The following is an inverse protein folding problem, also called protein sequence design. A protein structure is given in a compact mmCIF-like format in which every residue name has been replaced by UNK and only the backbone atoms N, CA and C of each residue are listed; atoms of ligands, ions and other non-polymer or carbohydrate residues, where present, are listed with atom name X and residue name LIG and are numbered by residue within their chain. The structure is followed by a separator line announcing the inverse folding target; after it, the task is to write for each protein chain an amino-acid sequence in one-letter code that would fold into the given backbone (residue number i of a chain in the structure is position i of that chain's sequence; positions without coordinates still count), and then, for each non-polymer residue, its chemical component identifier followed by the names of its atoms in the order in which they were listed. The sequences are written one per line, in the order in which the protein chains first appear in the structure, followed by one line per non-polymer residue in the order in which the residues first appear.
data_IF_390242592369
#
_entry.id   IF_390242592369
#
_cell.length_a   1.000
_cell.length_b   1.000
_cell.length_c   1.000
_cell.angle_alpha   90.00
_cell.angle_beta   90.00
_cell.angle_gamma   90.00
#
_symmetry.space_group_name_H-M   'P 1'
#
loop_
_entity.id
_entity.type
_entity.pdbx_description
1 polymer ?
#
# COMPACT_ATOMS: atom_id res chain seq x y z
N UNK A 1 8.30 15.10 23.06
CA UNK A 1 8.90 14.57 24.02
C UNK A 1 9.35 15.08 25.33
N UNK A 2 9.07 14.75 26.34
CA UNK A 2 8.93 15.85 27.32
C UNK A 2 9.89 15.87 28.14
N UNK A 3 10.07 17.08 28.82
CA UNK A 3 11.36 17.47 29.30
C UNK A 3 11.13 18.08 30.90
N UNK A 4 11.76 18.32 32.10
CA UNK A 4 12.45 17.80 32.11
C UNK A 4 12.78 15.99 32.17
N UNK A 5 13.83 15.55 32.26
CA UNK A 5 13.86 14.03 31.92
C UNK A 5 14.11 13.21 33.25
N UNK A 6 13.90 12.05 33.89
CA UNK A 6 14.43 11.30 35.36
C UNK A 6 16.19 11.42 34.88
N UNK A 7 16.53 11.68 35.93
CA UNK A 7 18.24 11.49 35.79
C UNK A 7 18.17 10.01 35.99
N UNK A 8 19.73 8.88 35.90
CA UNK A 8 19.82 7.94 36.05
C UNK A 8 21.33 7.96 35.89
N UNK A 9 21.79 7.63 37.61
CA UNK A 9 22.85 7.53 37.34
C UNK A 9 23.80 6.63 37.05
N UNK A 10 23.49 5.43 36.45
CA UNK A 10 24.63 4.65 35.87
C UNK A 10 23.51 3.97 35.04
N UNK A 11 24.10 3.11 33.74
CA UNK A 11 23.56 2.55 32.68
C UNK A 11 23.34 1.43 33.02
N UNK A 12 22.11 0.48 32.97
CA UNK A 12 21.25 -0.93 33.36
C UNK A 12 20.62 -0.67 32.32
N UNK A 13 20.76 -2.87 32.38
CA UNK A 13 19.68 -3.22 31.34
C UNK A 13 18.88 -3.93 32.28
N UNK A 14 17.48 -3.70 32.15
CA UNK A 14 16.63 -4.76 32.83
C UNK A 14 16.33 -5.72 32.53
N UNK A 15 16.85 -7.04 33.20
CA UNK A 15 16.29 -8.19 32.86
C UNK A 15 15.28 -8.93 32.18
N UNK A 16 14.49 -8.35 32.36
CA UNK A 16 12.96 -8.79 32.47
C UNK A 16 12.39 -8.44 31.07
N UNK A 17 12.82 -7.03 30.78
CA UNK A 17 12.04 -6.38 29.39
C UNK A 17 13.65 -6.11 28.52
N UNK A 18 14.56 -6.11 28.79
CA UNK A 18 15.51 -6.09 27.92
C UNK A 18 16.27 -4.60 27.39
N UNK A 19 15.44 -3.63 28.53
CA UNK A 19 15.14 -2.36 28.17
C UNK A 19 16.77 -1.78 28.76
N UNK A 20 17.72 -0.99 27.62
CA UNK A 20 18.93 -0.36 28.12
C UNK A 20 18.24 0.90 28.26
N UNK A 21 18.62 1.32 29.82
CA UNK A 21 18.40 2.65 30.61
C UNK A 21 19.86 2.72 30.31
N UNK A 22 20.06 4.44 29.86
CA UNK A 22 21.73 4.81 30.03
C UNK A 22 21.62 5.90 31.06
N UNK A 23 23.02 6.07 31.35
CA UNK A 23 23.12 7.02 32.05
C UNK A 23 22.61 8.47 31.34
N UNK A 24 22.10 9.41 32.35
CA UNK A 24 21.58 10.46 32.08
C UNK A 24 21.95 11.57 33.32
N UNK A 25 22.87 12.45 33.08
CA UNK A 25 23.40 13.35 34.24
C UNK A 25 23.13 14.64 33.72
N UNK A 26 21.98 15.31 32.63
CA UNK A 26 21.45 16.61 32.93
C UNK A 26 19.76 15.80 31.98
N UNK A 27 19.23 16.88 32.73
CA UNK A 27 17.46 16.71 32.59
C UNK A 27 17.09 17.16 31.30
N UNK A 28 17.74 18.04 30.77
CA UNK A 28 17.61 18.46 29.34
C UNK A 28 18.11 18.04 28.28
N UNK A 29 19.04 17.17 28.25
CA UNK A 29 20.37 16.10 27.11
C UNK A 29 19.52 14.95 26.71
N UNK A 30 18.82 14.32 25.87
CA UNK A 30 18.31 13.03 25.18
C UNK A 30 19.44 12.73 25.35
N UNK A 31 19.42 11.11 24.96
CA UNK A 31 20.51 10.39 24.69
C UNK A 31 21.11 10.44 23.09
N UNK A 32 22.39 10.83 23.51
CA UNK A 32 22.83 10.93 22.57
C UNK A 32 24.86 10.64 22.09
N UNK A 33 24.89 10.82 20.63
CA UNK A 33 26.53 10.12 20.63
C UNK A 33 27.05 11.58 20.73
N UNK A 34 28.38 11.15 21.58
CA UNK A 34 29.60 12.32 21.68
C UNK A 34 30.08 12.99 20.41
N UNK A 35 30.24 12.18 18.76
CA UNK A 35 30.88 12.74 17.66
C UNK A 35 29.54 13.38 16.84
N UNK A 36 28.19 12.64 16.81
CA UNK A 36 27.46 13.50 15.67
C UNK A 36 26.68 14.58 16.64
N UNK A 37 26.71 14.78 18.33
CA UNK A 37 26.02 16.23 18.59
C UNK A 37 27.15 17.24 18.60
N UNK A 38 28.28 16.92 18.55
CA UNK A 38 29.44 17.77 18.21
C UNK A 38 29.65 18.30 17.07
N UNK A 39 29.24 17.18 16.03
CA UNK A 39 29.31 17.67 14.67
C UNK A 39 27.62 18.15 13.56
N UNK A 40 27.00 17.96 14.41
CA UNK A 40 25.47 18.68 14.28
C UNK A 40 25.32 19.60 15.12
N UNK A 41 25.57 19.96 15.83
CA UNK A 41 24.74 20.84 17.27
C UNK A 41 24.08 20.80 17.33
N UNK A 42 22.86 20.21 17.15
CA UNK A 42 21.53 19.83 17.52
C UNK A 42 21.67 18.51 18.60
N UNK A 43 20.31 19.40 19.74
CA UNK A 43 19.76 17.97 20.41
C UNK A 43 19.29 16.50 19.79
N UNK A 44 19.90 15.41 20.45
CA UNK A 44 19.44 14.50 19.40
C UNK A 44 18.86 12.83 20.34
N UNK A 45 18.02 11.95 20.05
CA UNK A 45 17.64 11.20 20.35
C UNK A 45 17.52 9.61 19.74
N UNK A 46 18.69 9.23 20.49
CA UNK A 46 19.61 8.21 19.76
C UNK A 46 18.50 6.88 21.04
N UNK A 47 17.41 6.05 20.06
CA UNK A 47 17.13 4.84 20.65
C UNK A 47 17.76 3.66 20.91
N UNK A 48 18.29 2.76 21.32
CA UNK A 48 18.79 1.56 21.11
C UNK A 48 17.01 0.82 20.77
N UNK A 49 17.03 0.08 19.31
CA UNK A 49 15.88 -0.92 18.89
C UNK A 49 16.58 -2.70 18.88
N UNK A 50 15.78 -2.87 20.33
CA UNK A 50 16.04 -4.74 20.58
C UNK A 50 14.68 -5.29 19.50
N UNK A 51 15.01 -6.55 18.96
CA UNK A 51 13.70 -7.42 18.83
C UNK A 51 12.72 -7.27 19.34
N UNK A 52 10.89 -7.01 19.18
CA UNK A 52 10.20 -6.99 19.95
C UNK A 52 9.25 -6.08 19.45
N UNK A 53 8.28 -6.07 20.99
CA UNK A 53 7.23 -5.32 20.48
C UNK A 53 7.98 -3.22 19.96
N UNK A 54 9.16 -3.23 20.99
CA UNK A 54 9.19 -1.76 20.70
C UNK A 54 9.94 -1.41 19.08
N UNK A 55 10.60 -2.25 18.70
CA UNK A 55 10.92 -2.89 17.35
C UNK A 55 9.77 -2.54 16.05
N UNK A 56 9.09 -3.27 16.57
CA UNK A 56 7.54 -3.30 16.11
C UNK A 56 6.77 -1.39 16.16
N UNK A 57 6.80 -1.11 16.98
CA UNK A 57 6.10 -0.17 17.50
C UNK A 57 6.97 1.10 16.53
N UNK A 58 7.85 0.56 16.42
CA UNK A 58 9.01 2.10 15.82
C UNK A 58 9.15 1.92 14.32
N UNK A 59 8.75 0.76 13.84
CA UNK A 59 8.93 0.94 12.32
C UNK A 59 7.58 1.01 11.74
N UNK A 60 6.81 1.03 12.74
CA UNK A 60 5.69 2.56 12.05
C UNK A 60 5.44 3.62 12.55
N UNK A 61 6.15 4.23 13.59
CA UNK A 61 7.03 5.25 14.10
C UNK A 61 7.59 6.28 12.55
N UNK A 62 8.39 5.41 12.59
CA UNK A 62 9.73 6.11 11.43
C UNK A 62 9.14 6.05 10.58
N UNK A 63 7.86 5.15 10.01
CA UNK A 63 7.36 4.82 8.52
C UNK A 63 6.48 6.35 8.40
N UNK A 64 5.11 6.37 9.25
CA UNK A 64 4.30 7.67 9.65
C UNK A 64 5.16 9.07 9.42
N UNK A 65 6.48 8.81 10.07
CA UNK A 65 6.97 10.46 9.98
C UNK A 65 7.75 10.64 8.38
N UNK A 66 8.42 9.46 7.71
CA UNK A 66 8.64 9.68 6.54
C UNK A 66 7.75 10.16 6.05
N UNK A 67 6.43 9.10 5.91
CA UNK A 67 5.29 9.11 4.89
C UNK A 67 4.30 10.29 5.16
N UNK A 68 4.89 11.16 5.68
CA UNK A 68 3.94 12.35 6.86
C UNK A 68 3.94 13.51 5.34
N UNK A 69 2.78 13.84 5.28
CA UNK A 69 2.25 14.23 4.39
C UNK A 69 2.89 15.83 4.45
N UNK A 70 3.75 16.65 3.29
CA UNK A 70 4.10 17.94 3.82
C UNK A 70 3.22 18.99 3.71
N UNK A 71 2.08 18.81 3.62
CA UNK A 71 0.76 19.86 3.40
C UNK A 71 -0.01 19.26 4.49
N UNK A 72 -0.27 20.33 5.48
CA UNK A 72 -1.43 20.33 6.46
C UNK A 72 -2.48 20.56 5.32
N UNK A 73 -3.88 19.65 5.74
CA UNK A 73 -5.40 19.99 5.63
C UNK A 73 -5.60 21.35 5.62
N UNK A 74 -5.02 22.30 6.25
CA UNK A 74 -6.08 23.52 6.65
C UNK A 74 -5.87 24.30 5.51
N UNK A 75 -3.66 23.98 5.01
CA UNK A 75 -3.12 25.08 4.32
C UNK A 75 -3.64 24.54 2.65
N UNK A 76 -4.07 23.34 2.52
CA UNK A 76 -4.54 22.61 1.47
C UNK A 76 -5.81 23.33 1.13
N UNK A 77 -6.68 23.29 2.09
CA UNK A 77 -8.31 23.98 2.06
C UNK A 77 -8.36 25.43 1.81
N UNK A 78 -7.29 25.80 2.31
CA UNK A 78 -7.29 27.80 1.97
C UNK A 78 -6.68 27.95 0.60
N UNK A 79 -5.65 27.10 0.05
CA UNK A 79 -5.01 27.04 -1.39
C UNK A 79 -6.42 27.09 -2.10
N UNK A 80 -7.29 26.04 -2.03
CA UNK A 80 -8.51 25.53 -2.81
C UNK A 80 -9.30 26.22 -2.74
N UNK A 81 -9.44 27.16 -2.17
CA UNK A 81 -10.56 28.55 -1.64
C UNK A 81 -10.48 29.59 -2.47
N UNK A 82 -8.80 30.12 -2.40
CA UNK A 82 -8.27 30.71 -3.01
C UNK A 82 -8.45 30.60 -4.88
N UNK A 83 -8.25 29.33 -4.81
CA UNK A 83 -8.45 29.19 -6.58
C UNK A 83 -10.06 29.13 -6.92
N UNK A 84 -11.00 28.61 -6.01
CA UNK A 84 -12.21 28.70 -6.53
C UNK A 84 -12.64 30.21 -6.58
N UNK A 85 -12.31 31.21 -5.40
CA UNK A 85 -12.53 32.65 -5.75
C UNK A 85 -12.10 33.55 -6.88
N UNK A 86 -10.55 32.71 -7.10
CA UNK A 86 -10.17 33.47 -8.19
C UNK A 86 -10.72 32.73 -9.99
N UNK A 87 -11.52 31.49 -9.88
CA UNK A 87 -11.89 30.90 -10.91
C UNK A 87 -13.74 31.93 -11.14
N UNK A 88 -14.47 31.90 -9.94
CA UNK A 88 -15.57 32.73 -10.06
C UNK A 88 -15.64 34.09 -10.24
N UNK A 89 -14.18 34.85 -10.12
CA UNK A 89 -14.14 36.02 -10.87
C UNK A 89 -13.97 36.31 -12.34
N UNK A 90 -13.48 35.24 -12.88
CA UNK A 90 -13.37 34.72 -14.32
C UNK A 90 -14.45 34.46 -14.75
N UNK A 91 -15.63 33.48 -13.95
CA UNK A 91 -16.79 33.08 -14.64
C UNK A 91 -17.71 34.16 -15.08
N UNK A 92 -17.57 35.45 -14.11
CA UNK A 92 -18.39 36.23 -14.28
C UNK A 92 -18.28 37.10 -15.33
N UNK A 93 -16.89 36.90 -16.00
CA UNK A 93 -16.70 37.56 -16.97
C UNK A 93 -16.91 36.74 -18.28
N UNK A 94 -16.93 35.73 -18.43
CA UNK A 94 -17.39 34.65 -19.91
C UNK A 94 -18.15 33.86 -19.96
N UNK A 95 -19.44 34.14 -20.55
CA UNK A 95 -20.44 33.05 -20.62
C UNK A 95 -21.13 32.06 -21.30
N UNK A 96 -19.72 31.87 -22.40
CA UNK A 96 -20.22 30.88 -23.50
C UNK A 96 -19.78 29.25 -23.33
N UNK A 97 -18.93 29.59 -21.90
CA UNK A 97 -18.24 27.77 -21.90
C UNK A 97 -19.27 26.61 -20.88
N UNK A 98 -19.01 25.34 -21.82
CA UNK A 98 -19.59 24.49 -21.00
C UNK A 98 -19.33 23.97 -19.51
N UNK A 99 -20.92 23.19 -19.06
CA UNK A 99 -20.36 23.03 -17.54
C UNK A 99 -19.21 22.27 -17.56
N UNK A 100 -18.63 21.30 -18.03
CA UNK A 100 -18.19 20.02 -18.06
C UNK A 100 -16.62 20.47 -18.50
N UNK A 101 -16.12 21.51 -19.18
CA UNK A 101 -15.33 22.82 -19.26
C UNK A 101 -15.19 23.63 -18.53
N UNK A 102 -16.04 23.94 -17.60
CA UNK A 102 -15.93 24.81 -16.58
C UNK A 102 -15.18 24.21 -15.01
N UNK A 103 -15.44 22.83 -15.30
CA UNK A 103 -15.47 21.90 -13.70
C UNK A 103 -13.97 21.88 -14.23
N UNK A 104 -13.22 21.26 -15.40
CA UNK A 104 -12.22 21.11 -15.77
C UNK A 104 -11.29 22.05 -15.50
N UNK A 105 -11.52 22.87 -15.71
CA UNK A 105 -10.95 24.53 -15.65
C UNK A 105 -10.65 24.41 -13.92
N UNK A 106 -11.71 24.50 -13.03
CA UNK A 106 -11.57 24.89 -11.88
C UNK A 106 -10.61 23.61 -11.34
N UNK A 107 -10.72 22.46 -11.83
CA UNK A 107 -9.87 21.10 -10.79
C UNK A 107 -8.72 21.33 -11.26
N UNK A 108 -8.11 21.48 -12.59
CA UNK A 108 -6.69 22.37 -13.26
C UNK A 108 -6.22 23.33 -12.29
N UNK A 109 -7.26 24.73 -11.93
CA UNK A 109 -6.82 25.23 -11.57
C UNK A 109 -6.07 25.65 -9.83
N UNK A 110 -7.22 24.66 -9.37
CA UNK A 110 -6.92 23.76 -7.97
C UNK A 110 -5.72 23.24 -7.77
N UNK A 111 -5.51 22.33 -8.81
CA UNK A 111 -4.02 21.47 -9.21
C UNK A 111 -3.07 22.67 -9.25
N UNK A 112 -2.76 23.19 -10.29
CA UNK A 112 -1.66 24.09 -10.29
C UNK A 112 -1.50 25.26 -8.89
N UNK A 113 -2.62 25.79 -8.66
CA UNK A 113 -2.52 26.59 -7.75
C UNK A 113 -1.91 25.72 -5.84
N UNK A 114 -1.97 24.47 -5.36
CA UNK A 114 -1.40 23.13 -4.69
C UNK A 114 0.13 22.98 -5.26
N UNK A 115 0.48 22.64 -6.59
CA UNK A 115 1.52 22.39 -6.87
C UNK A 115 2.79 23.80 -6.84
N UNK A 116 1.91 25.17 -7.13
CA UNK A 116 2.77 26.58 -7.11
C UNK A 116 3.17 26.43 -5.76
N UNK A 117 2.20 26.30 -4.81
CA UNK A 117 2.41 26.79 -3.15
C UNK A 117 2.91 25.84 -2.34
N UNK A 118 3.05 24.88 -2.50
CA UNK A 118 3.85 23.51 -2.35
C UNK A 118 5.08 24.10 -1.78
N UNK A 119 5.63 23.62 -0.30
CA UNK A 119 6.81 24.57 -0.14
C UNK A 119 7.91 23.19 -0.22
N UNK A 120 8.64 23.68 -0.49
CA UNK A 120 9.93 22.38 -0.71
C UNK A 120 10.88 22.57 0.15
N UNK A 121 11.49 21.05 0.76
CA UNK A 121 12.56 21.25 1.94
C UNK A 121 13.69 22.06 0.83
N UNK A 122 14.94 22.55 1.31
CA UNK A 122 16.03 22.91 1.31
C UNK A 122 17.34 21.69 0.60
N UNK A 123 16.60 20.47 1.73
CA UNK A 123 17.12 19.36 1.24
C UNK A 123 17.01 18.30 -0.11
N UNK A 124 15.60 18.53 -0.51
CA UNK A 124 14.75 18.14 -1.65
C UNK A 124 15.44 18.65 -2.65
N UNK A 125 15.36 20.33 -2.77
CA UNK A 125 15.94 21.03 -3.90
C UNK A 125 17.46 20.90 -4.23
N UNK A 126 17.74 20.90 -3.14
CA UNK A 126 19.62 20.53 -3.29
C UNK A 126 19.68 18.52 -4.12
N UNK A 127 18.94 18.19 -3.50
CA UNK A 127 19.20 16.82 -4.47
C UNK A 127 18.54 16.58 -5.91
N UNK A 128 17.78 17.10 -6.38
CA UNK A 128 17.19 17.72 -7.49
C UNK A 128 17.76 18.26 -8.33
N UNK A 129 18.51 19.32 -7.89
CA UNK A 129 19.97 19.85 -8.66
C UNK A 129 20.64 19.39 -8.36
N UNK A 130 21.63 18.28 -8.01
CA UNK A 130 22.42 17.56 -8.06
C UNK A 130 21.76 16.38 -9.01
N UNK A 131 21.16 16.28 -9.32
CA UNK A 131 20.55 14.30 -9.89
C UNK A 131 20.63 13.30 -9.60
N UNK A 132 20.56 13.59 -7.83
CA UNK A 132 20.49 12.64 -7.36
C UNK A 132 18.73 11.93 -6.83
N UNK A 133 18.92 10.20 -6.99
CA UNK A 133 17.54 9.97 -7.13
C UNK A 133 17.16 9.91 -5.79
N UNK A 134 15.48 10.38 -5.76
CA UNK A 134 14.92 10.47 -4.61
C UNK A 134 14.33 9.25 -4.14
N UNK A 135 14.88 8.24 -4.59
CA UNK A 135 14.92 6.78 -3.35
C UNK A 135 15.49 5.55 -3.33
N UNK A 136 15.80 4.86 -2.76
CA UNK A 136 16.74 3.54 -2.63
C UNK A 136 15.72 2.18 -2.88
N UNK A 137 15.97 1.66 -3.73
CA UNK A 137 15.01 0.71 -3.66
C UNK A 137 16.15 -1.00 -3.94
N UNK A 138 15.79 -1.92 -3.52
CA UNK A 138 16.65 -3.14 -3.69
C UNK A 138 15.37 -4.10 -4.66
N UNK A 139 14.15 -3.60 -4.83
CA UNK A 139 13.34 -4.88 -5.56
C UNK A 139 12.80 -3.83 -6.37
N UNK A 140 11.93 -4.07 -7.90
CA UNK A 140 10.78 -3.53 -8.38
C UNK A 140 9.81 -3.99 -8.00
N UNK A 141 9.09 -3.11 -8.49
CA UNK A 141 7.33 -2.75 -7.98
C UNK A 141 6.44 -3.42 -9.42
N UNK A 142 5.39 -3.71 -8.89
CA UNK A 142 4.08 -3.54 -10.03
C UNK A 142 3.08 -3.64 -8.95
N UNK A 143 1.74 -2.66 -9.52
CA UNK A 143 0.42 -2.86 -9.19
C UNK A 143 -0.51 -3.90 -9.09
N UNK A 144 -1.40 -3.99 -7.96
CA UNK A 144 -2.10 -5.22 -8.32
C UNK A 144 -3.39 -4.28 -7.56
N UNK A 145 -4.65 -4.47 -8.07
CA UNK A 145 -5.71 -3.90 -7.61
C UNK A 145 -6.58 -5.37 -6.92
N UNK A 146 -6.50 -5.51 -5.98
CA UNK A 146 -6.80 -7.12 -5.50
C UNK A 146 -8.36 -6.81 -5.04
N UNK A 147 -8.65 -5.63 -5.07
CA UNK A 147 -10.25 -5.47 -4.64
C UNK A 147 -11.12 -5.70 -5.56
N UNK A 148 -10.90 -5.50 -6.92
CA UNK A 148 -11.57 -5.95 -8.09
C UNK A 148 -11.52 -7.39 -8.65
N UNK A 149 -10.41 -7.74 -8.46
CA UNK A 149 -10.72 -9.26 -8.26
C UNK A 149 -11.64 -10.07 -7.20
N UNK A 150 -10.97 -9.94 -6.15
CA UNK A 150 -12.09 -9.97 -5.05
C UNK A 150 -13.94 -9.97 -5.17
N UNK A 151 -13.78 -8.66 -5.48
CA UNK A 151 -15.24 -8.32 -6.11
C UNK A 151 -15.95 -9.14 -6.85
N UNK A 152 -15.10 -9.63 -8.27
CA UNK A 152 -15.34 -9.90 -9.47
C UNK A 152 -15.99 -11.12 -9.07
N UNK A 153 -14.95 -12.32 -7.82
CA UNK A 153 -15.05 -13.75 -7.72
C UNK A 153 -16.47 -13.50 -6.70
N UNK A 154 -16.28 -12.94 -5.33
CA UNK A 154 -17.62 -12.72 -5.04
C UNK A 154 -18.91 -12.83 -6.21
N UNK A 155 -18.96 -11.57 -6.65
CA UNK A 155 -20.05 -11.65 -7.60
C UNK A 155 -20.60 -12.94 -8.71
N UNK A 156 -19.61 -13.71 -9.25
CA UNK A 156 -19.38 -14.53 -9.61
C UNK A 156 -20.18 -15.94 -9.13
N UNK A 157 -19.61 -16.22 -7.35
CA UNK A 157 -20.32 -17.11 -6.43
C UNK A 157 -21.17 -16.76 -6.30
N UNK A 158 -21.40 -15.54 -6.19
CA UNK A 158 -23.22 -15.31 -5.94
C UNK A 158 -23.90 -15.78 -7.09
N UNK A 159 -24.14 -15.36 -8.18
CA UNK A 159 -24.57 -15.50 -9.20
C UNK A 159 -25.01 -16.75 -9.43
N UNK A 160 -23.49 -17.93 -9.37
CA UNK A 160 -23.99 -19.35 -9.03
C UNK A 160 -24.69 -20.07 -8.46
N UNK A 161 -24.29 -19.82 -7.19
CA UNK A 161 -25.51 -19.89 -5.86
C UNK A 161 -26.95 -19.55 -6.48
N UNK A 162 -27.36 -18.29 -6.90
CA UNK A 162 -28.81 -17.84 -7.21
C UNK A 162 -29.06 -18.74 -8.41
N UNK A 163 -28.12 -18.70 -9.24
CA UNK A 163 -28.71 -20.10 -10.35
C UNK A 163 -28.88 -20.99 -9.79
N UNK A 164 -28.29 -22.25 -8.90
CA UNK A 164 -28.31 -22.92 -8.36
C UNK A 164 -29.85 -22.96 -7.21
N UNK A 165 -29.50 -21.86 -6.51
CA UNK A 165 -30.89 -21.56 -5.75
C UNK A 165 -32.34 -21.97 -7.32
N UNK A 166 -32.55 -21.15 -7.86
CA UNK A 166 -33.53 -21.29 -9.05
C UNK A 166 -33.94 -22.31 -9.99
N UNK A 167 -32.59 -23.23 -10.24
CA UNK A 167 -33.18 -24.97 -10.37
C UNK A 167 -33.59 -25.55 -9.46
N UNK A 168 -33.12 -25.22 -8.30
CA UNK A 168 -33.67 -26.34 -6.67
C UNK A 168 -35.47 -26.18 -6.59
N UNK A 169 -35.39 -24.63 -6.77
CA UNK A 169 -36.93 -24.29 -6.41
C UNK A 169 -37.95 -24.61 -7.88
N UNK A 170 -37.22 -24.62 -8.58
CA UNK A 170 -37.81 -25.16 -10.12
C UNK A 170 -38.00 -26.73 -10.13
N UNK A 171 -37.40 -27.19 -9.20
CA UNK A 171 -37.81 -28.82 -8.98
C UNK A 171 -38.21 -28.93 -7.91
N UNK A 172 -38.84 -28.28 -6.79
CA UNK A 172 -39.34 -28.99 -5.47
C UNK A 172 -40.69 -27.67 -5.45
N UNK A 173 -41.92 -27.95 -5.62
CA UNK A 173 -42.96 -27.17 -5.43
C UNK A 173 -43.56 -27.79 -3.70
N UNK A 174 -43.18 -26.27 -2.97
CA UNK A 174 -43.69 -26.62 -1.43
C UNK A 174 -42.31 -26.88 -0.72
N UNK A 175 -41.86 -26.20 0.18
CA UNK A 175 -42.23 -25.22 1.06
C UNK A 175 -42.01 -23.88 1.02
N UNK A 176 -42.49 -23.27 2.01
CA UNK A 176 -41.63 -21.86 2.43
C UNK A 176 -40.85 -22.16 3.97
N UNK A 177 -39.57 -21.60 3.76
CA UNK A 177 -38.84 -20.98 4.55
C UNK A 177 -37.81 -20.36 4.18
N UNK A 178 -38.39 -18.67 4.47
CA UNK A 178 -37.84 -17.23 4.71
C UNK A 178 -36.63 -17.72 5.58
N UNK A 179 -35.48 -17.47 5.38
CA UNK A 179 -34.32 -17.42 5.40
C UNK A 179 -33.66 -15.73 5.08
N UNK A 180 -33.74 -14.93 6.52
CA UNK A 180 -33.49 -13.62 5.75
C UNK A 180 -31.72 -13.69 6.23
N UNK A 181 -31.14 -13.71 5.26
CA UNK A 181 -30.01 -13.04 4.88
C UNK A 181 -29.56 -11.68 4.49
N UNK A 182 -29.25 -10.77 4.85
CA UNK A 182 -29.15 -9.59 4.87
C UNK A 182 -28.93 -9.08 3.51
N UNK A 183 -30.02 -8.33 3.21
CA UNK A 183 -28.99 -7.80 1.85
C UNK A 183 -27.45 -6.91 2.25
N UNK A 184 -26.58 -7.75 1.85
CA UNK A 184 -25.47 -6.68 1.74
C UNK A 184 -25.81 -5.56 0.76
N UNK A 185 -26.06 -4.41 1.12
CA UNK A 185 -26.27 -2.94 0.62
C UNK A 185 -25.54 -3.04 -0.88
N UNK A 186 -26.04 -3.69 -1.97
CA UNK A 186 -25.69 -3.48 -2.96
C UNK A 186 -25.53 -2.24 -4.08
N UNK A 187 -25.75 -0.98 -3.28
CA UNK A 187 -25.80 -0.37 -3.46
C UNK A 187 -24.23 0.28 -4.13
N UNK A 188 -24.13 0.91 -5.04
CA UNK A 188 -22.78 1.64 -5.72
C UNK A 188 -21.16 1.03 -5.65
N UNK A 189 -20.90 0.01 -6.15
CA UNK A 189 -19.73 -0.01 -6.74
C UNK A 189 -19.22 -1.63 -7.27
N UNK A 190 -20.11 -2.02 -7.93
CA UNK A 190 -19.73 -3.21 -9.30
C UNK A 190 -18.63 -2.29 -10.42
N UNK A 191 -18.09 -1.08 -10.34
CA UNK A 191 -17.07 -0.54 -11.12
C UNK A 191 -15.67 -1.57 -11.04
N UNK A 192 -15.65 -2.34 -12.09
CA UNK A 192 -14.35 -2.47 -12.60
C UNK A 192 -13.01 -1.91 -13.11
N UNK A 193 -12.46 -1.39 -12.75
CA UNK A 193 -11.50 -0.81 -13.60
C UNK A 193 -11.07 -1.51 -14.82
N UNK A 194 -11.39 -0.79 -15.70
CA UNK A 194 -10.33 -1.87 -16.98
C UNK A 194 -9.67 -0.30 -17.58
N UNK A 195 -8.47 -0.78 -18.27
CA UNK A 195 -8.08 -0.14 -19.21
C UNK A 195 -8.36 -0.24 -20.13
N UNK A 196 -8.89 0.84 -20.70
CA UNK A 196 -9.53 1.13 -22.12
C UNK A 196 -8.54 1.26 -22.99
N UNK A 197 -8.00 0.45 -24.03
CA UNK A 197 -7.26 0.71 -24.76
C UNK A 197 -7.95 0.20 -26.38
N UNK A 198 -7.58 1.08 -27.11
CA UNK A 198 -7.82 1.14 -28.37
C UNK A 198 -6.95 0.76 -29.69
N UNK A 199 -7.25 -0.50 -30.31
CA UNK A 199 -6.93 -1.40 -31.42
C UNK A 199 -6.47 -0.54 -32.31
N UNK A 200 -5.73 -0.67 -32.92
CA UNK A 200 -5.13 0.06 -33.86
C UNK A 200 -5.86 0.05 -35.35
N UNK A 201 -6.42 -1.40 -35.20
CA UNK A 201 -7.39 -1.78 -36.98
C UNK A 201 -8.94 -1.25 -36.81
N UNK A 202 -9.27 -0.96 -35.65
CA UNK A 202 -10.48 -1.42 -35.82
C UNK A 202 -11.10 0.03 -34.35
N UNK A 203 -11.54 1.06 -34.25
CA UNK A 203 -12.02 1.87 -33.26
C UNK A 203 -12.71 0.78 -32.35
N UNK A 204 -12.57 0.20 -32.36
CA UNK A 204 -12.77 -1.06 -30.85
C UNK A 204 -12.21 -0.57 -29.48
N UNK A 205 -12.89 -0.32 -28.78
CA UNK A 205 -12.14 0.26 -26.86
C UNK A 205 -12.32 -1.54 -26.87
N UNK A 206 -11.11 -1.87 -25.53
CA UNK A 206 -11.37 -3.33 -25.52
C UNK A 206 -11.01 -2.96 -23.52
N UNK A 207 -11.71 -3.73 -23.08
CA UNK A 207 -11.27 -3.33 -21.55
C UNK A 207 -10.41 -4.37 -20.84
N UNK A 208 -9.39 -4.28 -20.44
CA UNK A 208 -8.76 -4.93 -19.69
C UNK A 208 -8.25 -5.13 -18.71
N UNK A 209 -8.10 -5.75 -17.58
CA UNK A 209 -7.58 -5.67 -16.46
C UNK A 209 -6.46 -7.24 -16.16
N UNK A 210 -5.80 -6.86 -15.12
CA UNK A 210 -4.73 -8.11 -14.92
C UNK A 210 -5.59 -9.46 -14.22
N UNK A 211 -6.59 -8.82 -13.57
CA UNK A 211 -7.83 -10.33 -13.62
C UNK A 211 -7.67 -11.09 -15.03
N UNK A 212 -8.16 -10.71 -16.32
CA UNK A 212 -8.61 -10.85 -17.39
C UNK A 212 -7.31 -11.63 -18.02
N UNK A 213 -6.01 -11.30 -17.62
CA UNK A 213 -5.04 -11.21 -18.24
C UNK A 213 -4.13 -12.94 -17.71
N UNK A 214 -4.88 -12.91 -16.17
CA UNK A 214 -4.53 -14.00 -15.49
C UNK A 214 -5.54 -15.42 -15.41
N UNK A 215 -6.89 -15.09 -15.66
CA UNK A 215 -8.04 -15.77 -16.18
C UNK A 215 -7.64 -16.56 -17.52
N UNK A 216 -7.35 -15.96 -18.07
CA UNK A 216 -6.82 -16.77 -19.81
C UNK A 216 -5.32 -16.97 -19.98
N UNK A 217 -4.39 -17.42 -19.14
CA UNK A 217 -2.90 -17.44 -19.02
C UNK A 217 -3.21 -18.45 -19.81
N UNK A 218 -1.45 -18.83 -20.35
CA UNK A 218 -1.42 -20.24 -20.95
C UNK A 218 -1.19 -21.08 -20.27
N UNK A 219 -1.80 -22.14 -20.31
CA UNK A 219 -2.19 -23.49 -20.15
C UNK A 219 -0.86 -23.45 -19.02
N UNK A 220 0.46 -23.83 -19.89
CA UNK A 220 1.66 -23.79 -18.91
C UNK A 220 1.95 -22.94 -17.57
N UNK A 221 1.17 -22.34 -17.71
CA UNK A 221 1.17 -21.07 -16.46
C UNK A 221 0.38 -21.54 -15.35
N UNK A 222 -0.74 -22.59 -15.48
CA UNK A 222 -1.81 -22.97 -14.91
C UNK A 222 -1.54 -23.26 -13.13
N UNK A 223 -0.02 -23.52 -12.43
CA UNK A 223 0.25 -23.68 -11.26
C UNK A 223 0.27 -22.17 -10.88
N UNK A 224 0.45 -21.30 -11.54
CA UNK A 224 1.01 -20.07 -10.30
C UNK A 224 -0.35 -19.57 -10.46
N UNK A 225 0.37 -19.27 -9.14
CA UNK A 225 -1.19 -17.84 -8.33
C UNK A 225 -0.89 -16.62 -8.87
N UNK A 226 -2.22 -16.00 -8.40
CA UNK A 226 -2.27 -14.37 -9.37
C UNK A 226 -0.63 -13.81 -8.74
N UNK A 227 -0.40 -13.78 -7.34
CA UNK A 227 0.94 -13.30 -6.68
C UNK A 227 1.94 -13.86 -7.46
N UNK A 228 2.65 -14.96 -7.93
CA UNK A 228 3.62 -14.77 -8.79
C UNK A 228 3.14 -14.75 -10.25
N UNK A 229 2.03 -14.85 -10.57
CA UNK A 229 2.05 -14.24 -11.93
C UNK A 229 2.40 -12.78 -12.40
N UNK A 230 1.76 -11.99 -11.31
CA UNK A 230 2.28 -10.58 -11.57
C UNK A 230 3.70 -10.11 -10.76
N UNK A 231 4.30 -11.03 -10.23
CA UNK A 231 6.18 -10.94 -9.77
C UNK A 231 6.59 -11.04 -11.18
N UNK A 232 6.11 -12.48 -11.75
CA UNK A 232 7.16 -12.96 -12.29
C UNK A 232 7.09 -12.59 -14.34
N UNK A 233 5.62 -12.20 -14.35
CA UNK A 233 5.30 -11.89 -16.04
C UNK A 233 4.54 -10.88 -16.10
N UNK A 234 4.48 -10.16 -17.08
CA UNK A 234 4.42 -8.61 -17.90
C UNK A 234 3.36 -9.00 -19.43
N UNK A 235 2.22 -8.35 -19.11
CA UNK A 235 2.12 -8.51 -20.92
C UNK A 235 2.31 -6.98 -21.75
N UNK A 236 2.86 -7.82 -23.06
CA UNK A 236 3.64 -6.97 -23.70
C UNK A 236 3.02 -7.29 -25.36
N UNK A 237 2.45 -5.88 -25.91
CA UNK A 237 2.55 -6.14 -27.64
C UNK A 237 3.16 -6.76 -28.44
N UNK A 238 2.44 -7.38 -29.07
CA UNK A 238 3.15 -8.75 -29.82
C UNK A 238 4.55 -7.56 -30.84
N UNK A 239 5.49 -8.21 -31.16
CA UNK A 239 6.10 -7.49 -32.28
C UNK A 239 6.67 -8.65 -33.68
N UNK A 240 7.22 -8.55 -34.69
CA UNK A 240 7.14 -9.12 -35.74
C UNK A 240 8.62 -10.09 -35.19
N UNK A 241 9.50 -9.60 -34.37
CA UNK A 241 10.12 -10.48 -33.93
C UNK A 241 9.72 -11.37 -32.61
N UNK A 242 9.06 -11.31 -31.87
CA UNK A 242 8.43 -12.59 -30.75
C UNK A 242 7.32 -13.11 -31.92
N UNK A 243 6.73 -12.73 -33.17
CA UNK A 243 6.16 -13.75 -33.59
C UNK A 243 6.92 -14.99 -34.54
N UNK A 244 8.20 -14.64 -34.95
CA UNK A 244 9.08 -15.78 -35.52
C UNK A 244 9.86 -15.77 -34.30
N UNK A 245 9.70 -15.89 -32.80
CA UNK A 245 10.22 -16.38 -31.65
C UNK A 245 9.12 -17.85 -31.46
N UNK A 246 7.74 -17.43 -31.35
CA UNK A 246 7.10 -18.78 -31.36
C UNK A 246 6.60 -19.33 -32.51
N UNK A 247 7.26 -18.90 -33.69
CA UNK A 247 7.65 -19.77 -34.87
C UNK A 247 8.29 -20.83 -34.68
N UNK A 248 9.70 -20.43 -33.89
CA UNK A 248 10.96 -21.01 -33.70
C UNK A 248 10.19 -22.53 -32.72
N UNK A 249 9.66 -21.79 -31.74
CA UNK A 249 9.61 -23.05 -30.84
C UNK A 249 8.54 -24.00 -31.11
N UNK A 250 7.69 -23.73 -31.90
CA UNK A 250 6.63 -24.55 -32.52
C UNK A 250 7.04 -25.39 -33.39
N UNK A 251 8.40 -24.98 -34.29
CA UNK A 251 8.71 -26.13 -34.78
C UNK A 251 9.81 -26.83 -34.70
N UNK A 252 10.50 -26.61 -33.07
CA UNK A 252 11.54 -27.22 -32.75
C UNK A 252 11.83 -27.79 -30.99
N UNK A 253 11.20 -29.39 -31.31
CA UNK A 253 11.09 -30.23 -29.70
C UNK A 253 12.92 -30.35 -29.14
N UNK A 254 13.70 -30.01 -30.43
CA UNK A 254 15.14 -30.90 -30.84
C UNK A 254 16.30 -30.30 -30.73
N UNK A 255 16.82 -28.63 -30.76
CA UNK A 255 17.69 -27.52 -31.03
C UNK A 255 17.83 -26.82 -30.07
N UNK A 256 18.45 -27.11 -28.52
CA UNK A 256 18.68 -26.22 -28.02
C UNK A 256 20.24 -26.32 -27.73
N UNK A 257 20.77 -26.42 -29.19
CA UNK A 257 22.10 -26.50 -29.04
C UNK A 257 23.04 -25.04 -29.33
N UNK A 258 23.81 -24.76 -28.48
CA UNK A 258 24.66 -23.04 -28.63
C UNK A 258 24.46 -21.84 -28.92
N UNK A 259 23.64 -21.35 -28.23
CA UNK A 259 23.98 -20.19 -28.78
C UNK A 259 24.57 -19.32 -27.52
N UNK A 260 25.69 -18.54 -27.83
CA UNK A 260 26.10 -17.65 -26.67
C UNK A 260 25.63 -16.27 -26.87
N UNK A 261 25.10 -16.00 -25.31
CA UNK A 261 24.72 -15.21 -24.82
C UNK A 261 23.89 -15.04 -23.95
N UNK A 262 23.19 -13.89 -23.76
CA UNK A 262 22.25 -13.66 -22.69
C UNK A 262 20.71 -14.89 -23.29
N UNK A 263 20.32 -16.14 -22.33
CA UNK A 263 19.05 -16.63 -22.89
C UNK A 263 17.74 -15.32 -23.02
N UNK A 264 17.30 -15.86 -24.25
CA UNK A 264 15.78 -14.90 -24.53
C UNK A 264 14.92 -15.29 -23.27
N UNK A 265 13.89 -14.38 -23.16
CA UNK A 265 12.79 -14.22 -22.15
C UNK A 265 12.38 -15.52 -22.66
N UNK A 266 11.27 -16.18 -21.50
CA UNK A 266 10.44 -16.64 -22.06
C UNK A 266 9.19 -16.06 -22.15
N UNK A 267 8.13 -16.41 -23.32
CA UNK A 267 6.82 -15.53 -23.82
C UNK A 267 6.06 -17.22 -24.20
N UNK A 268 4.95 -16.32 -23.35
CA UNK A 268 3.38 -17.14 -23.84
C UNK A 268 2.60 -16.75 -23.93
N UNK A 269 1.50 -17.16 -24.80
CA UNK A 269 0.43 -17.27 -25.74
C UNK A 269 -0.94 -17.10 -24.78
N UNK A 270 -1.56 -15.77 -24.64
CA UNK A 270 -3.27 -16.12 -24.01
C UNK A 270 -4.00 -17.00 -24.67
N UNK A 271 -4.89 -17.21 -24.26
CA UNK A 271 -5.91 -18.40 -24.32
C UNK A 271 -6.53 -17.65 -25.67
N UNK A 272 -7.59 -18.50 -26.38
CA UNK A 272 -8.10 -17.79 -27.36
C UNK A 272 -9.31 -16.82 -27.02
N UNK A 273 -9.61 -17.15 -25.62
CA UNK A 273 -11.15 -16.53 -25.28
C UNK A 273 -10.22 -14.98 -24.47
N UNK A 274 -8.84 -14.63 -24.41
CA UNK A 274 -8.55 -13.33 -24.27
C UNK A 274 -9.16 -12.82 -25.17
N UNK A 275 -9.59 -11.50 -24.97
CA UNK A 275 -10.14 -9.81 -25.95
C UNK A 275 -8.53 -9.69 -26.48
N UNK A 276 -7.32 -9.82 -26.08
CA UNK A 276 -6.26 -9.72 -26.76
C UNK A 276 -4.88 -10.78 -27.25
N UNK A 277 -5.66 -11.93 -27.40
CA UNK A 277 -4.75 -12.83 -27.45
C UNK A 277 -4.49 -13.29 -28.66
N UNK A 278 -4.43 -12.59 -29.46
CA UNK A 278 -3.51 -11.93 -31.16
C UNK A 278 -2.63 -10.90 -30.88
N UNK A 279 -3.11 -10.21 -30.26
CA UNK A 279 -2.35 -9.08 -30.28
C UNK A 279 -1.22 -8.89 -29.04
N UNK A 280 -1.28 -9.31 -28.05
CA UNK A 280 -0.57 -9.49 -26.87
C UNK A 280 0.20 -10.64 -26.37
N UNK A 281 0.88 -10.91 -25.76
CA UNK A 281 1.73 -11.85 -25.18
C UNK A 281 2.27 -11.85 -23.36
N UNK A 282 2.32 -12.79 -23.01
CA UNK A 282 2.87 -12.70 -21.35
C UNK A 282 4.58 -12.78 -21.82
N UNK A 283 5.35 -11.78 -21.42
CA UNK A 283 6.77 -12.31 -21.12
C UNK A 283 7.51 -12.39 -19.99
N UNK A 284 8.22 -13.10 -19.31
CA UNK A 284 8.92 -13.07 -18.09
C UNK A 284 9.66 -11.92 -17.40
N UNK A 285 9.45 -11.28 -16.82
CA UNK A 285 10.39 -10.51 -16.30
C UNK A 285 12.17 -11.01 -16.21
N UNK A 286 13.06 -10.03 -16.49
CA UNK A 286 14.35 -10.14 -15.90
C UNK A 286 14.77 -10.69 -14.53
N UNK A 287 13.85 -9.81 -14.04
CA UNK A 287 14.02 -9.84 -12.37
C UNK A 287 12.41 -9.71 -11.84
N UNK A 288 12.17 -10.25 -10.49
CA UNK A 288 11.42 -10.34 -10.21
C UNK A 288 10.61 -9.38 -9.33
N UNK A 289 9.39 -8.55 -9.39
CA UNK A 289 8.89 -7.83 -9.50
C UNK A 289 7.76 -7.91 -7.57
N UNK A 290 8.04 -7.34 -6.93
CA UNK A 290 7.10 -7.37 -5.68
C UNK A 290 5.79 -6.91 -6.51
N UNK A 291 4.69 -7.56 -5.70
CA UNK A 291 3.36 -6.95 -6.42
C UNK A 291 2.81 -5.72 -5.48
N UNK A 292 2.68 -4.92 -5.67
CA UNK A 292 1.91 -3.59 -4.68
C UNK A 292 0.88 -3.92 -4.60
N UNK A 293 -0.25 -4.34 -3.83
CA UNK A 293 -1.88 -4.25 -3.01
C UNK A 293 -2.17 -2.74 -3.09
N UNK A 294 -3.51 -2.38 -4.15
CA UNK A 294 -3.84 -0.97 -4.63
C UNK A 294 -5.31 -1.32 -3.95
N UNK A 295 -5.60 -0.73 -2.81
CA UNK A 295 -6.99 -0.48 -2.56
C UNK A 295 -6.93 -1.14 -0.92
N UNK A 296 -7.90 -1.43 -0.57
CA UNK A 296 -8.42 -1.56 1.12
C UNK A 296 -7.69 -2.78 1.59
N UNK A 297 -6.53 -2.58 2.80
CA UNK A 297 -5.74 -2.99 3.25
C UNK A 297 -6.28 -4.56 3.44
N UNK A 298 -5.24 -5.77 3.01
CA UNK A 298 -6.04 -7.15 3.84
C UNK A 298 -6.31 -7.01 4.65
N UNK A 299 -6.99 -7.74 5.48
CA UNK A 299 -7.93 -8.10 6.78
C UNK A 299 -6.73 -8.79 7.09
N UNK A 300 -7.26 -8.80 8.52
CA UNK A 300 -6.03 -9.49 9.65
C UNK A 300 -6.81 -10.62 9.67
N UNK A 301 -6.10 -11.56 10.63
CA UNK A 301 -6.61 -13.07 10.62
C UNK A 301 -7.75 -13.10 12.02
N UNK A 302 -7.04 -12.06 12.74
CA UNK A 302 -7.03 -12.65 14.07
C UNK A 302 -8.87 -11.96 14.53
N UNK A 303 -9.58 -11.28 13.72
CA UNK A 303 -10.71 -11.36 13.97
C UNK A 303 -11.81 -11.53 13.28
N UNK A 304 -13.11 -12.31 13.59
CA UNK A 304 -14.06 -13.07 12.83
C UNK A 304 -14.46 -12.42 12.09
N UNK A 305 -14.95 -11.04 12.56
CA UNK A 305 -15.69 -10.15 11.30
C UNK A 305 -15.36 -9.77 10.04
N UNK A 306 -14.08 -10.03 9.95
CA UNK A 306 -12.85 -10.22 8.78
C UNK A 306 -12.60 -11.49 8.28
N UNK A 307 -13.16 -11.97 8.96
CA UNK A 307 -12.01 -14.02 8.47
C UNK A 307 -12.89 -14.10 7.22
N UNK A 308 -13.71 -13.80 6.50
CA UNK A 308 -14.44 -14.86 5.60
C UNK A 308 -13.52 -13.67 4.23
N UNK A 309 -13.60 -12.24 4.62
CA UNK A 309 -13.12 -11.75 3.74
C UNK A 309 -11.08 -11.75 3.74
N UNK A 310 -10.28 -12.22 5.08
CA UNK A 310 -9.22 -12.63 4.76
C UNK A 310 -9.12 -13.83 4.15
N UNK A 311 -9.94 -15.19 3.84
CA UNK A 311 -9.75 -16.23 3.57
C UNK A 311 -9.84 -15.73 1.91
N UNK A 312 -10.94 -15.22 1.66
CA UNK A 312 -10.94 -15.03 0.29
C UNK A 312 -10.08 -14.14 -0.24
N UNK A 313 -9.18 -13.21 0.31
CA UNK A 313 -8.19 -12.30 -0.22
C UNK A 313 -6.66 -13.29 -0.21
N UNK A 314 -6.39 -13.72 0.69
CA UNK A 314 -5.74 -15.17 0.65
C UNK A 314 -5.92 -16.19 -0.82
N UNK A 315 -7.21 -16.95 -0.63
CA UNK A 315 -7.40 -17.22 -1.78
C UNK A 315 -6.84 -17.24 -2.80
N UNK A 316 -7.77 -15.58 -3.43
CA UNK A 316 -7.14 -15.06 -4.49
C UNK A 316 -5.90 -15.09 -4.94
N UNK A 317 -4.82 -14.50 -4.27
CA UNK A 317 -3.35 -14.40 -3.94
C UNK A 317 -2.46 -15.75 -4.43
N UNK A 318 -2.76 -16.40 -3.51
CA UNK A 318 -1.81 -17.09 -2.91
C UNK A 318 -2.53 -18.90 -3.56
N UNK A 319 -3.73 -19.18 -4.10
CA UNK A 319 -4.02 -20.12 -4.82
C UNK A 319 -4.21 -20.26 -6.16
N UNK A 320 -4.12 -21.20 -7.54
CA UNK A 320 -3.59 -21.10 -8.88
C UNK A 320 -5.54 -21.06 -8.83
N UNK A 321 -6.20 -20.13 -9.92
CA UNK A 321 -7.83 -20.42 -10.40
C UNK A 321 -7.70 -19.95 -11.80
N UNK A 322 -8.94 -20.18 -12.27
CA UNK A 322 -9.37 -19.57 -13.73
C UNK A 322 -10.55 -19.05 -13.46
N UNK A 323 -11.31 -19.89 -12.66
CA UNK A 323 -12.90 -19.55 -12.07
C UNK A 323 -13.25 -19.75 -10.72
N UNK A 324 -14.29 -19.00 -9.95
CA UNK A 324 -14.46 -19.18 -8.49
C UNK A 324 -14.60 -20.63 -8.24
N UNK A 325 -15.38 -21.40 -8.50
CA UNK A 325 -15.09 -23.14 -8.67
C UNK A 325 -13.67 -23.37 -7.94
N UNK A 326 -12.59 -23.26 -8.60
CA UNK A 326 -11.35 -23.38 -8.02
C UNK A 326 -11.30 -23.67 -6.84
N UNK A 327 -11.52 -21.65 -6.21
CA UNK A 327 -11.28 -21.51 -4.71
C UNK A 327 -12.28 -21.77 -4.11
N UNK A 328 -13.85 -21.50 -4.14
CA UNK A 328 -14.61 -22.09 -3.07
C UNK A 328 -15.77 -22.55 -3.60
N UNK A 329 -16.23 -23.69 -3.27
CA UNK A 329 -17.58 -24.40 -3.85
C UNK A 329 -18.89 -23.21 -3.61
N UNK A 330 -20.22 -24.12 -4.23
CA UNK A 330 -20.86 -23.06 -4.13
C UNK A 330 -21.43 -23.22 -2.44
N UNK A 331 -21.46 -24.59 -1.58
CA UNK A 331 -22.41 -24.69 -0.71
C UNK A 331 -21.23 -24.20 0.54
N UNK A 332 -19.41 -24.11 0.20
CA UNK A 332 -18.42 -23.64 1.00
C UNK A 332 -18.35 -22.41 1.46
N UNK A 333 -18.26 -21.68 2.53
CA UNK A 333 -17.39 -20.77 3.35
C UNK A 333 -16.24 -20.19 2.55
N UNK A 334 -15.61 -19.38 2.82
CA UNK A 334 -14.61 -18.68 2.17
C UNK A 334 -13.40 -19.40 3.39
N UNK A 335 -14.07 -19.72 4.89
CA UNK A 335 -13.55 -19.57 5.49
C UNK A 335 -13.15 -21.22 4.89
N UNK A 336 -14.16 -22.24 5.41
CA UNK A 336 -13.93 -23.87 4.88
C UNK A 336 -12.88 -24.37 3.74
N UNK A 337 -13.01 -23.27 2.74
CA UNK A 337 -12.25 -23.40 1.11
C UNK A 337 -11.30 -23.25 1.77
N UNK A 338 -10.19 -22.35 2.49
CA UNK A 338 -9.64 -21.66 2.67
C UNK A 338 -8.76 -23.36 3.66
N UNK A 339 -9.41 -24.20 4.59
CA UNK A 339 -8.77 -24.69 5.52
C UNK A 339 -8.68 -26.19 4.64
N UNK A 340 -9.20 -26.56 3.07
CA UNK A 340 -9.25 -27.83 2.35
C UNK A 340 -7.80 -27.03 1.17
N UNK A 341 -8.05 -25.92 1.09
CA UNK A 341 -6.96 -25.75 -0.42
C UNK A 341 -5.50 -24.88 0.31
N UNK A 342 -5.38 -24.71 1.63
CA UNK A 342 -3.97 -23.99 2.12
C UNK A 342 -2.98 -24.76 1.81
N UNK A 343 -3.07 -26.12 1.24
CA UNK A 343 -1.97 -27.32 0.96
C UNK A 343 -1.36 -27.02 -0.26
N UNK A 344 -2.47 -25.87 -0.99
CA UNK A 344 -2.02 -26.05 -2.34
C UNK A 344 -1.20 -24.47 -2.46
N UNK A 345 -0.79 -23.44 -1.12
CA UNK A 345 -0.17 -22.84 -1.27
C UNK A 345 1.26 -23.13 -1.06
N UNK A 346 1.74 -22.51 -2.09
CA UNK A 346 3.79 -22.81 -1.93
C UNK A 346 4.54 -22.03 -1.05
N UNK A 347 5.05 -23.06 -0.04
CA UNK A 347 6.16 -22.62 1.16
C UNK A 347 6.69 -21.29 1.27
N UNK A 348 6.94 -20.62 0.07
CA UNK A 348 7.65 -19.33 0.18
C UNK A 348 6.72 -18.15 0.31
N UNK A 349 5.62 -18.29 -0.14
CA UNK A 349 3.61 -17.70 0.24
C UNK A 349 4.07 -17.46 1.46
N UNK A 350 3.86 -18.10 1.78
CA UNK A 350 3.36 -18.69 3.50
C UNK A 350 4.34 -17.32 4.23
N UNK A 351 5.74 -17.14 3.87
CA UNK A 351 6.39 -15.83 4.49
C UNK A 351 5.83 -14.58 4.30
N UNK A 352 5.18 -14.56 2.90
CA UNK A 352 4.52 -13.36 2.85
C UNK A 352 3.36 -13.11 3.27
N UNK A 353 2.30 -14.27 4.21
CA UNK A 353 1.34 -14.27 4.78
C UNK A 353 1.44 -14.06 6.12
N UNK A 354 2.63 -14.44 6.61
CA UNK A 354 3.02 -14.50 8.02
C UNK A 354 3.45 -12.62 7.98
N UNK A 355 4.02 -12.09 6.80
CA UNK A 355 4.66 -11.12 7.19
C UNK A 355 3.29 -9.92 6.90
N UNK A 356 2.11 -10.02 6.15
CA UNK A 356 1.01 -9.31 5.78
C UNK A 356 0.48 -9.40 7.46
N UNK A 357 0.13 -10.61 8.10
CA UNK A 357 -0.28 -10.56 10.00
C UNK A 357 1.01 -9.83 10.74
N UNK A 358 2.07 -9.90 10.08
CA UNK A 358 3.03 -9.36 11.51
C UNK A 358 2.76 -8.07 11.13
N UNK A 359 2.56 -7.36 9.99
CA UNK A 359 2.56 -6.01 9.78
C UNK A 359 0.96 -4.97 10.83
N UNK A 360 -0.15 -6.13 10.79
CA UNK A 360 -1.36 -5.27 11.31
C UNK A 360 -0.82 -6.03 13.06
N UNK A 361 0.15 -7.34 13.54
CA UNK A 361 0.67 -7.26 14.67
C UNK A 361 1.41 -5.79 15.17
N UNK A 362 2.24 -5.22 14.63
CA UNK A 362 2.80 -3.91 14.64
C UNK A 362 2.46 -2.88 14.86
N UNK A 363 1.08 -3.17 13.92
CA UNK A 363 0.13 -1.51 14.18
C UNK A 363 -0.41 -1.46 15.65
N UNK A 364 -0.70 -2.82 16.20
CA UNK A 364 -0.94 -3.09 17.28
C UNK A 364 -0.44 -2.36 18.24
N UNK A 365 0.58 -3.05 18.41
CA UNK A 365 1.64 -3.12 19.38
C UNK A 365 2.19 -1.42 19.39
N UNK A 366 2.42 -0.47 18.09
CA UNK A 366 2.64 0.83 18.12
C UNK A 366 1.36 1.28 18.82
N UNK A 367 0.02 0.95 18.38
CA UNK A 367 -1.36 1.44 18.67
C UNK A 367 -1.04 1.91 20.52
N UNK A 368 -0.94 0.51 21.07
CA UNK A 368 -0.57 -0.02 22.66
C UNK A 368 0.19 0.71 23.26
N UNK A 369 1.63 0.55 22.45
CA UNK A 369 2.85 1.52 23.01
C UNK A 369 2.13 3.03 23.34
N UNK A 370 1.55 3.56 22.32
CA UNK A 370 0.87 4.98 22.39
C UNK A 370 -0.03 5.13 23.38
N UNK A 371 -1.31 4.28 23.81
CA UNK A 371 -1.49 4.55 24.77
C UNK A 371 -1.22 3.95 26.43
N UNK A 372 -0.08 3.85 26.37
CA UNK A 372 0.83 3.58 27.61
C UNK A 372 1.63 4.82 27.76
N UNK A 373 2.01 5.32 26.59
CA UNK A 373 2.87 6.81 27.03
C UNK A 373 1.62 8.29 27.83
N UNK A 374 0.29 7.29 26.91
CA UNK A 374 -0.42 8.69 27.16
C UNK A 374 -0.80 8.31 28.68
N UNK A 375 -1.11 7.65 28.81
CA UNK A 375 -1.25 7.05 30.48
C UNK A 375 -0.56 7.04 31.14
N UNK A 376 1.31 7.26 31.17
CA UNK A 376 2.16 7.61 31.96
C UNK A 376 1.81 9.72 31.90
N UNK A 377 2.14 9.86 30.78
CA UNK A 377 1.58 11.39 30.72
C UNK A 377 0.45 11.81 31.63
N UNK A 378 -0.20 11.31 31.68
CA UNK A 378 -1.86 11.68 32.53
C UNK A 378 -1.43 11.97 33.85
N UNK A 379 -1.29 9.93 34.71
CA UNK A 379 -0.66 9.79 36.05
C UNK A 379 0.35 10.75 36.16
N UNK A 380 1.40 11.16 35.54
CA UNK A 380 2.60 12.51 36.01
C UNK A 380 1.99 14.00 36.26
N UNK A 381 1.24 13.98 35.38
CA UNK A 381 0.14 15.62 35.45
C UNK A 381 -0.79 15.58 36.81
N UNK A 382 -1.17 14.71 36.76
CA UNK A 382 -1.94 14.25 38.05
C UNK A 382 -1.33 14.69 39.59
N UNK A 383 0.15 14.41 39.33
CA UNK A 383 1.59 14.40 40.63
C UNK A 383 2.24 15.45 40.87
N UNK A 384 1.58 16.60 40.00
CA UNK A 384 2.40 17.70 40.01
C UNK A 384 1.25 19.04 40.16
N UNK A 385 1.32 19.35 41.28
CA UNK A 385 0.87 20.35 41.51
C UNK A 385 1.61 21.93 40.85
N UNK A 386 0.76 22.54 39.91
CA UNK A 386 1.47 23.51 39.87
C UNK A 386 2.50 25.04 40.23
N UNK A 387 3.38 24.46 40.74
CA UNK A 387 4.46 25.43 41.18
C UNK A 387 4.75 26.85 40.50
N UNK A 388 3.37 27.83 41.07
CA UNK A 388 3.65 29.57 40.14
C UNK A 388 5.29 29.66 40.78
N UNK A 389 6.21 29.31 40.16
CA UNK A 389 7.57 29.88 40.42
C UNK A 389 7.28 31.43 40.67
N UNK A 390 7.38 31.64 42.09
CA UNK A 390 7.30 33.52 42.66
C UNK A 390 8.46 34.02 41.76
N UNK A 391 8.34 34.87 40.98
CA UNK A 391 9.36 35.87 40.47
C UNK A 391 10.26 36.67 41.40
N UNK A 392 11.13 36.81 42.35
CA UNK A 392 11.77 36.82 43.45
C UNK A 392 13.24 37.56 43.19
N UNK A 393 13.35 38.76 42.67
CA UNK A 393 14.48 39.27 42.76
C UNK A 393 15.87 38.30 42.27
N UNK A 394 16.03 38.73 41.01
CA UNK A 394 17.66 38.52 40.57
C UNK A 394 18.09 40.10 40.48
N UNK A 395 18.56 40.47 41.10
CA UNK A 395 19.60 41.56 40.11
C UNK A 395 21.07 41.22 39.52
N UNK A 396 20.89 41.68 38.43
CA UNK A 396 22.28 42.34 38.01
C UNK A 396 23.26 41.12 37.16
N UNK A 397 22.61 40.50 36.24
CA UNK A 397 23.39 40.19 35.26
C UNK A 397 22.76 40.15 33.65
N UNK A 398 23.26 41.13 32.63
CA UNK A 398 22.48 41.51 31.80
C UNK A 398 23.13 40.18 30.68
N UNK A 399 21.79 39.35 30.39
CA UNK A 399 21.94 38.40 28.92
C UNK A 399 21.95 39.35 27.93
N UNK A 400 22.63 39.20 27.10
CA UNK A 400 22.48 40.06 25.77
C UNK A 400 21.63 39.22 25.07
N UNK A 401 20.47 40.00 23.76
CA UNK A 401 20.29 39.38 22.92
C UNK A 401 20.51 38.82 22.03
N UNK A 402 21.53 38.19 21.53
CA UNK A 402 22.25 36.97 20.15
C UNK A 402 21.48 37.14 19.63
N UNK A 403 20.58 37.60 18.74
CA UNK A 403 20.39 37.91 17.35
C UNK A 403 20.96 37.37 16.57
N UNK A 404 20.93 35.98 15.96
CA UNK A 404 21.98 35.39 15.21
C UNK A 404 20.58 35.00 13.95
N UNK A 405 20.11 35.96 13.03
CA UNK A 405 20.31 35.72 11.68
C UNK A 405 21.23 35.05 10.79
N UNK A 406 20.72 33.74 10.58
CA UNK A 406 21.03 32.57 10.03
C UNK A 406 21.46 33.95 8.29
N UNK A 407 22.47 33.58 7.95
CA UNK A 407 23.32 33.75 6.53
C UNK A 407 22.38 33.24 5.41
N UNK A 408 21.90 33.64 4.32
CA UNK A 408 21.67 32.88 3.29
C UNK A 408 23.28 32.46 2.55
N UNK A 409 23.35 30.90 2.51
CA UNK A 409 23.98 30.49 1.25
C UNK A 409 23.21 29.31 0.78
#
# INVERSE_FOLDING_TARGET
MRMPRKLVSNSTIDPATGNICMRRSDPWINNFNEYLIAACRSNMDIKFIWSGSDAKALVYYITDYVTKTSLSFHDTFSLVQKSITSVQNLWNQTNNESAIEKSRKLVLRCYNMLASQQELSGVQVASYLMNWDDHYTTHRFQDLFLIQTERFLQAQLNETRAQQKLETAAQNVIDNDIYDDEAIDNDNNDEEHFQIQSTEHDKKYVLVNIRIDFQYRSDNLNRLCLYDFVSIFYKKKMNSTDLKYLSKIAGSIEEKINQKGRPPNERFLFQKQHPQATTYLMMKYSESHVPVLYGPHMPRRDRDDTRERYCRAILTLFVPWHTVTDLCGISQTWEDAFKFRQHLILRHLWTIIENIQLLHECKKDRDDHLLQVIAEAQADNDSIDPVLIRDEHRTGRSWCPGVLSCPVL
#
